data_IF_951880601752
#
_entry.id   IF_951880601752
#
_cell.length_a   1.000
_cell.length_b   1.000
_cell.length_c   1.000
_cell.angle_alpha   90.00
_cell.angle_beta   90.00
_cell.angle_gamma   90.00
#
_symmetry.space_group_name_H-M   'P 1'
#
loop_
_entity.id
_entity.type
_entity.pdbx_description
1 polymer ?
#
# COMPACT_ATOMS: atom_id res chain seq x y z
N UNK A 1 44.93 20.00 -42.70
CA UNK A 1 46.07 19.28 -42.54
C UNK A 1 45.88 18.97 -41.43
N UNK A 2 45.51 17.35 -40.86
CA UNK A 2 46.23 16.48 -42.01
C UNK A 2 45.12 15.14 -40.63
N UNK A 3 43.94 13.83 -41.01
CA UNK A 3 43.66 13.29 -40.04
C UNK A 3 44.64 11.80 -39.97
N UNK A 4 45.42 11.46 -38.37
CA UNK A 4 45.87 10.48 -38.23
C UNK A 4 45.46 9.14 -38.60
N UNK A 5 45.98 8.59 -39.50
CA UNK A 5 45.57 7.13 -39.93
C UNK A 5 45.75 6.23 -38.50
N UNK A 6 44.88 5.66 -38.14
CA UNK A 6 45.22 4.77 -37.12
C UNK A 6 44.97 3.24 -38.17
N UNK A 7 45.98 2.73 -38.66
CA UNK A 7 46.42 1.76 -39.43
C UNK A 7 45.88 0.14 -38.44
N UNK A 8 44.49 -0.28 -38.15
CA UNK A 8 44.46 -1.41 -37.84
C UNK A 8 45.15 -2.63 -38.36
N UNK A 9 45.81 -3.37 -37.98
CA UNK A 9 46.11 -4.64 -38.96
C UNK A 9 45.08 -5.65 -38.44
N UNK A 10 45.17 -6.13 -39.80
CA UNK A 10 43.98 -7.48 -40.19
C UNK A 10 44.76 -8.19 -40.14
N UNK A 11 44.74 -8.99 -38.41
CA UNK A 11 45.01 -10.17 -38.15
C UNK A 11 43.75 -11.17 -39.24
N UNK A 12 43.86 -12.28 -39.93
CA UNK A 12 42.76 -13.22 -40.15
C UNK A 12 42.89 -13.96 -39.05
N UNK A 13 41.97 -13.44 -37.95
CA UNK A 13 41.23 -14.34 -37.21
C UNK A 13 40.34 -15.11 -37.81
N UNK A 14 40.81 -16.83 -38.17
CA UNK A 14 39.81 -17.97 -38.14
C UNK A 14 38.22 -17.38 -37.79
N UNK A 15 37.11 -17.97 -38.90
CA UNK A 15 35.66 -17.78 -38.97
C UNK A 15 35.36 -17.59 -37.42
N UNK A 16 35.70 -19.11 -36.58
CA UNK A 16 35.30 -19.66 -35.47
C UNK A 16 35.52 -17.95 -34.16
N UNK A 17 36.54 -17.59 -34.35
CA UNK A 17 37.06 -16.47 -32.84
C UNK A 17 36.11 -15.48 -33.11
N UNK A 18 35.90 -14.99 -34.52
CA UNK A 18 34.61 -13.15 -34.57
C UNK A 18 33.63 -13.72 -33.87
N UNK A 19 33.23 -14.78 -34.08
CA UNK A 19 31.59 -15.18 -33.76
C UNK A 19 31.87 -15.30 -32.38
N UNK A 20 32.55 -15.73 -31.75
CA UNK A 20 32.38 -15.96 -30.31
C UNK A 20 32.50 -14.24 -30.29
N UNK A 21 34.21 -13.30 -30.28
CA UNK A 21 34.18 -12.22 -29.70
C UNK A 21 32.82 -11.44 -29.90
N UNK A 22 32.03 -11.16 -30.78
CA UNK A 22 30.82 -10.28 -31.06
C UNK A 22 29.87 -11.31 -30.75
N UNK A 23 29.62 -12.33 -30.22
CA UNK A 23 28.66 -13.00 -28.26
C UNK A 23 28.85 -12.10 -27.39
N UNK A 24 29.98 -12.05 -27.19
CA UNK A 24 30.91 -11.56 -25.61
C UNK A 24 30.31 -9.74 -26.13
N UNK A 25 30.34 -9.03 -26.79
CA UNK A 25 30.28 -7.78 -26.88
C UNK A 25 29.05 -7.49 -27.03
N UNK A 26 28.20 -8.36 -27.21
CA UNK A 26 26.48 -8.06 -27.46
C UNK A 26 26.14 -8.39 -26.33
N UNK A 27 26.16 -9.56 -25.47
CA UNK A 27 25.97 -9.94 -23.96
C UNK A 27 26.49 -8.68 -22.95
N UNK A 28 27.47 -8.30 -23.01
CA UNK A 28 27.89 -6.93 -22.56
C UNK A 28 26.93 -5.97 -22.78
N UNK A 29 26.72 -5.85 -23.95
CA UNK A 29 25.95 -4.26 -24.57
C UNK A 29 24.60 -4.80 -23.85
N UNK A 30 23.83 -5.91 -23.85
CA UNK A 30 22.43 -6.12 -23.18
C UNK A 30 22.41 -6.39 -21.50
N UNK A 31 23.88 -6.41 -21.08
CA UNK A 31 23.96 -6.58 -19.70
C UNK A 31 23.72 -4.80 -19.18
N UNK A 32 24.58 -3.94 -19.88
CA UNK A 32 24.76 -2.48 -19.30
C UNK A 32 22.99 -1.81 -19.97
N UNK A 33 22.36 -2.48 -20.75
CA UNK A 33 21.18 -1.72 -21.14
C UNK A 33 20.09 -2.12 -20.02
N UNK A 34 20.29 -3.48 -19.93
CA UNK A 34 19.40 -4.33 -18.12
C UNK A 34 19.83 -3.11 -17.33
N UNK A 35 21.11 -2.79 -16.96
CA UNK A 35 21.21 -2.44 -15.58
C UNK A 35 20.80 -0.83 -15.40
N UNK A 36 20.96 0.27 -17.26
CA UNK A 36 20.37 1.15 -17.18
C UNK A 36 19.22 1.67 -17.04
N UNK A 37 18.20 0.49 -17.37
CA UNK A 37 17.07 0.50 -16.95
C UNK A 37 16.23 -0.07 -15.34
N UNK A 38 17.39 -0.65 -15.18
CA UNK A 38 16.91 -0.53 -13.67
C UNK A 38 17.26 0.27 -12.69
N UNK A 39 18.20 0.94 -13.04
CA UNK A 39 18.65 2.35 -12.72
C UNK A 39 17.42 3.95 -12.87
N UNK A 40 17.22 3.55 -14.05
CA UNK A 40 16.15 4.36 -14.23
C UNK A 40 14.44 4.12 -13.65
N UNK A 41 14.25 2.81 -13.16
CA UNK A 41 13.41 2.40 -12.97
C UNK A 41 13.45 2.62 -11.19
N UNK A 42 14.67 2.73 -10.95
CA UNK A 42 14.54 2.96 -9.60
C UNK A 42 14.92 4.47 -9.29
N UNK A 43 15.09 5.45 -10.09
CA UNK A 43 14.83 6.95 -9.60
C UNK A 43 13.49 7.20 -10.01
N UNK A 44 12.60 6.46 -11.01
CA UNK A 44 11.08 6.51 -11.07
C UNK A 44 10.36 6.12 -9.92
N UNK A 45 11.12 4.47 -9.02
CA UNK A 45 10.39 4.45 -8.04
C UNK A 45 10.92 5.70 -6.33
N UNK A 46 11.62 6.40 -7.11
CA UNK A 46 11.71 7.42 -6.07
C UNK A 46 10.44 8.28 -6.31
N UNK A 47 10.16 8.83 -7.31
CA UNK A 47 8.53 9.58 -7.75
C UNK A 47 7.86 8.94 -7.10
N UNK A 48 7.45 7.71 -6.66
CA UNK A 48 6.55 7.29 -5.97
C UNK A 48 6.08 7.65 -4.66
N UNK A 49 7.31 8.11 -4.05
CA UNK A 49 7.13 8.47 -2.50
C UNK A 49 7.00 10.25 -2.73
N UNK A 50 6.76 10.74 -4.04
CA UNK A 50 6.59 12.08 -4.23
C UNK A 50 4.89 11.91 -4.70
N UNK A 51 4.34 10.83 -5.00
CA UNK A 51 3.28 10.45 -5.12
C UNK A 51 2.28 10.51 -3.94
N UNK A 52 2.70 10.23 -3.10
CA UNK A 52 2.06 10.26 -1.39
C UNK A 52 1.67 11.64 -0.96
N UNK A 53 2.44 12.25 -1.38
CA UNK A 53 2.75 13.81 -1.42
C UNK A 53 1.76 14.83 -2.26
N UNK A 54 1.40 14.23 -3.24
CA UNK A 54 0.83 14.46 -4.38
C UNK A 54 -0.80 14.39 -3.40
N UNK A 55 -1.14 13.44 -2.82
CA UNK A 55 -2.64 13.25 -2.24
C UNK A 55 -2.64 14.58 -1.18
N UNK A 56 -1.58 14.40 -0.13
CA UNK A 56 -1.41 15.45 0.85
C UNK A 56 -1.30 16.64 0.05
N UNK A 57 -1.12 16.99 -1.06
CA UNK A 57 -0.70 18.76 -1.83
C UNK A 57 -1.83 19.22 -1.96
N UNK A 58 -2.68 17.93 -2.70
CA UNK A 58 -4.43 18.47 -3.29
C UNK A 58 -5.42 18.65 -2.01
N UNK A 59 -4.80 17.74 -1.05
CA UNK A 59 -5.76 18.27 0.13
C UNK A 59 -5.85 19.32 1.02
N UNK A 60 -3.97 19.68 0.89
CA UNK A 60 -3.69 21.15 1.54
C UNK A 60 -4.42 22.31 0.42
N UNK A 61 -4.65 22.07 -0.70
CA UNK A 61 -5.08 23.12 -1.43
C UNK A 61 -6.29 23.27 -1.38
N UNK A 62 -7.22 22.09 -1.18
CA UNK A 62 -8.34 22.40 -1.07
C UNK A 62 -8.98 22.83 0.54
N UNK A 63 -8.05 22.82 1.58
CA UNK A 63 -8.22 22.75 2.58
C UNK A 63 -7.67 24.25 2.75
N UNK A 64 -6.91 24.90 1.90
CA UNK A 64 -6.69 26.57 2.22
C UNK A 64 -6.42 26.93 1.18
N UNK A 65 -7.85 27.38 0.51
CA UNK A 65 -8.04 28.40 -0.90
C UNK A 65 -8.68 29.11 0.06
N UNK A 66 -8.37 30.61 -0.07
CA UNK A 66 -9.66 31.48 0.67
C UNK A 66 -10.50 31.70 -0.42
N UNK A 67 -12.00 31.74 0.46
CA UNK A 67 -12.89 31.88 -0.04
C UNK A 67 -12.63 33.52 -0.10
N UNK A 68 -12.91 34.18 -1.87
CA UNK A 68 -13.27 35.34 -1.74
C UNK A 68 -14.52 35.33 -2.56
N UNK A 69 -15.76 35.64 -1.39
CA UNK A 69 -17.03 35.82 -2.24
C UNK A 69 -17.47 36.72 -3.54
N UNK A 70 -17.52 36.41 -4.63
CA UNK A 70 -18.15 37.71 -5.43
C UNK A 70 -19.74 38.22 -5.17
N UNK A 71 -19.85 39.39 -4.73
CA UNK A 71 -21.25 39.65 -4.20
C UNK A 71 -21.36 40.32 -5.71
N UNK A 72 -23.10 39.79 -6.13
CA UNK A 72 -23.76 40.71 -6.75
C UNK A 72 -25.16 39.26 -7.69
N UNK A 73 -26.28 39.42 -7.64
CA UNK A 73 -27.46 39.33 -7.98
C UNK A 73 -27.72 37.67 -9.24
N UNK A 74 -28.42 37.06 -8.24
CA UNK A 74 -29.56 35.91 -8.51
C UNK A 74 -29.83 35.76 -10.43
N UNK A 75 -29.52 34.88 -10.61
CA UNK A 75 -30.66 33.80 -11.40
C UNK A 75 -29.97 32.76 -12.29
N UNK A 76 -31.02 31.47 -11.97
CA UNK A 76 -30.80 30.09 -12.88
C UNK A 76 -30.19 29.02 -12.42
N UNK A 77 -30.43 28.05 -12.57
CA UNK A 77 -30.57 26.45 -12.22
C UNK A 77 -29.60 26.00 -10.94
N UNK A 78 -30.38 25.91 -9.87
CA UNK A 78 -29.86 24.70 -8.85
C UNK A 78 -28.49 23.41 -9.26
N UNK A 79 -27.46 23.52 -9.92
CA UNK A 79 -26.74 23.09 -9.39
C UNK A 79 -26.08 23.28 -8.41
N UNK A 80 -26.70 22.13 -7.49
CA UNK A 80 -26.04 22.43 -6.40
C UNK A 80 -25.28 21.32 -6.44
N UNK A 81 -23.65 22.20 -6.59
CA UNK A 81 -22.70 21.58 -6.67
C UNK A 81 -21.95 20.88 -5.87
N UNK A 82 -21.63 19.73 -6.25
CA UNK A 82 -20.77 18.32 -5.41
C UNK A 82 -20.11 18.97 -3.88
N UNK A 83 -19.02 20.09 -4.49
CA UNK A 83 -18.54 20.77 -3.68
C UNK A 83 -19.38 21.54 -2.75
N UNK A 84 -20.94 22.07 -3.10
CA UNK A 84 -21.55 22.63 -1.64
C UNK A 84 -22.37 21.70 -1.22
N UNK A 85 -23.11 20.42 -1.85
CA UNK A 85 -23.72 19.64 -0.69
C UNK A 85 -22.47 19.09 -0.22
N UNK A 86 -21.23 18.88 -0.21
CA UNK A 86 -20.03 18.36 0.94
C UNK A 86 -19.83 19.27 1.52
N UNK A 87 -19.89 20.37 1.12
CA UNK A 87 -19.25 22.09 2.67
C UNK A 87 -20.31 21.85 3.23
N UNK A 88 -21.85 21.70 2.93
CA UNK A 88 -22.50 22.05 3.96
C UNK A 88 -22.95 20.63 4.73
N UNK A 89 -22.30 19.61 4.37
CA UNK A 89 -22.39 18.36 5.21
C UNK A 89 -21.24 18.32 6.19
N UNK A 90 -19.95 19.45 5.94
CA UNK A 90 -18.22 19.18 6.02
C UNK A 90 -18.61 20.19 7.77
N UNK A 91 -19.57 21.23 8.05
CA UNK A 91 -18.74 21.70 9.61
C UNK A 91 -18.28 20.52 10.60
N UNK A 92 -17.44 19.79 10.30
CA UNK A 92 -16.45 18.74 10.77
C UNK A 92 -15.48 20.05 11.81
N UNK A 93 -15.79 19.58 12.98
CA UNK A 93 -14.78 20.52 13.90
C UNK A 93 -13.41 20.46 13.88
N UNK A 94 -12.70 21.61 13.93
CA UNK A 94 -11.00 21.56 14.22
C UNK A 94 -10.35 20.68 14.39
N UNK A 95 -10.62 19.84 15.29
CA UNK A 95 -10.49 18.84 16.11
C UNK A 95 -10.43 17.44 15.42
N UNK A 96 -11.66 17.55 14.43
CA UNK A 96 -11.82 16.23 13.47
C UNK A 96 -11.19 16.48 12.39
N UNK A 97 -10.82 17.55 11.72
CA UNK A 97 -9.83 17.83 10.90
C UNK A 97 -8.32 17.39 11.25
N UNK A 98 -8.02 17.61 12.40
CA UNK A 98 -6.72 17.57 12.95
C UNK A 98 -6.58 15.61 13.20
N UNK A 99 -7.23 15.91 13.30
CA UNK A 99 -7.32 13.95 14.01
C UNK A 99 -7.45 13.17 12.49
N UNK A 100 -7.76 13.58 11.41
CA UNK A 100 -7.70 12.96 10.86
C UNK A 100 -6.71 13.33 9.50
N UNK A 101 -6.04 14.44 10.05
CA UNK A 101 -4.28 14.96 9.00
C UNK A 101 -3.71 13.87 10.01
N UNK A 102 -3.82 13.63 11.56
CA UNK A 102 -2.87 12.69 11.95
C UNK A 102 -2.17 11.65 11.79
N UNK A 103 -3.95 10.61 11.81
CA UNK A 103 -4.05 9.53 11.42
C UNK A 103 -3.39 9.11 10.14
N UNK A 104 -4.06 9.78 9.28
CA UNK A 104 -3.68 9.19 7.69
C UNK A 104 -2.11 9.62 7.36
N UNK A 105 -1.59 11.01 8.50
CA UNK A 105 0.09 11.00 7.91
C UNK A 105 0.56 9.33 8.88
N UNK A 106 0.10 9.25 9.88
CA UNK A 106 0.51 8.25 10.83
C UNK A 106 0.38 6.79 9.63
N UNK A 107 -1.25 6.47 8.78
CA UNK A 107 -0.94 5.86 7.85
C UNK A 107 0.44 5.76 6.97
N UNK A 108 0.25 6.53 6.42
CA UNK A 108 1.30 7.31 5.32
C UNK A 108 2.56 6.66 5.70
N UNK A 109 3.02 7.23 6.94
CA UNK A 109 4.07 6.83 7.19
C UNK A 109 4.82 5.50 7.55
N UNK A 110 4.02 4.62 8.48
CA UNK A 110 3.93 3.37 8.30
C UNK A 110 3.68 2.35 6.63
N UNK A 111 3.32 2.79 5.92
CA UNK A 111 3.50 2.36 4.66
C UNK A 111 4.73 2.62 4.15
N UNK A 112 5.03 3.80 4.11
CA UNK A 112 6.84 4.35 3.70
C UNK A 112 7.32 3.21 4.64
N UNK A 113 7.47 3.48 5.89
CA UNK A 113 8.34 2.55 6.51
C UNK A 113 8.38 1.15 6.26
N UNK A 114 7.29 0.14 6.16
CA UNK A 114 7.11 -0.98 5.64
C UNK A 114 7.52 -1.52 4.55
N UNK A 115 7.11 -0.67 3.32
CA UNK A 115 8.11 -0.75 2.05
C UNK A 115 9.50 -0.76 2.46
N UNK A 116 10.16 0.20 3.14
CA UNK A 116 11.62 0.27 2.86
C UNK A 116 12.23 -0.73 4.42
N UNK A 117 11.59 -1.36 5.37
CA UNK A 117 11.73 -2.62 6.04
C UNK A 117 11.76 -3.72 4.73
N UNK A 118 10.66 -4.00 3.65
CA UNK A 118 10.19 -4.93 3.21
C UNK A 118 11.96 -4.75 1.85
N UNK A 119 11.94 -3.92 1.27
CA UNK A 119 13.31 -3.39 0.34
C UNK A 119 14.38 -3.77 1.32
N UNK A 120 14.84 -3.83 2.54
CA UNK A 120 16.14 -4.18 3.55
C UNK A 120 15.74 -5.63 3.70
N UNK A 121 14.86 -6.36 4.14
CA UNK A 121 15.31 -7.50 4.35
C UNK A 121 15.00 -8.49 2.68
N UNK A 122 14.47 -7.80 1.50
CA UNK A 122 14.59 -8.55 0.63
C UNK A 122 16.07 -8.50 0.16
N UNK A 123 16.96 -7.16 0.28
CA UNK A 123 18.31 -7.37 0.21
C UNK A 123 19.09 -8.09 0.90
N UNK A 124 19.06 -8.28 2.22
CA UNK A 124 19.08 -9.16 2.94
C UNK A 124 19.58 -10.86 3.13
N UNK A 125 18.35 -10.58 2.06
CA UNK A 125 17.78 -12.34 1.74
C UNK A 125 17.04 -13.20 2.82
N UNK A 126 16.97 -11.96 4.26
CA UNK A 126 16.69 -12.41 5.51
C UNK A 126 15.13 -13.23 5.13
N UNK A 127 14.46 -12.65 4.56
CA UNK A 127 12.70 -13.02 4.39
C UNK A 127 12.84 -14.77 3.60
N UNK A 128 14.03 -14.53 2.69
CA UNK A 128 13.83 -15.59 1.81
C UNK A 128 14.53 -17.07 3.01
N UNK A 129 15.72 -16.98 3.51
CA UNK A 129 16.48 -17.91 4.17
C UNK A 129 15.87 -18.36 5.58
N UNK A 130 15.03 -17.47 5.90
CA UNK A 130 13.68 -18.05 7.11
C UNK A 130 12.65 -18.79 6.60
N UNK A 131 12.17 -18.60 5.20
CA UNK A 131 11.06 -19.39 4.54
C UNK A 131 11.50 -20.89 4.05
N UNK A 132 12.87 -20.27 3.57
CA UNK A 132 13.52 -21.72 3.40
C UNK A 132 13.94 -23.04 4.14
N UNK A 133 14.22 -22.22 5.36
CA UNK A 133 14.90 -23.26 6.45
C UNK A 133 13.65 -24.07 7.33
N UNK A 134 12.79 -22.53 7.52
CA UNK A 134 11.35 -23.60 8.37
C UNK A 134 10.19 -22.59 8.12
N UNK A 135 9.85 -23.35 7.11
CA UNK A 135 8.14 -22.62 6.66
C UNK A 135 7.44 -22.02 8.09
N UNK A 136 7.06 -23.39 8.50
CA UNK A 136 5.91 -22.72 9.65
C UNK A 136 6.76 -22.07 10.70
N UNK A 137 8.27 -22.23 11.14
CA UNK A 137 8.76 -21.03 11.38
C UNK A 137 8.71 -19.13 11.33
N UNK A 138 8.12 -19.12 10.13
CA UNK A 138 8.61 -18.04 9.46
C UNK A 138 7.15 -17.93 9.63
N UNK A 139 5.89 -18.66 9.03
CA UNK A 139 4.68 -18.11 9.37
C UNK A 139 4.23 -17.86 10.84
N UNK A 140 5.27 -18.67 11.66
CA UNK A 140 4.52 -18.16 12.86
C UNK A 140 5.07 -16.90 13.33
N UNK A 141 6.20 -16.67 13.56
CA UNK A 141 7.16 -15.23 13.35
C UNK A 141 6.53 -14.22 13.01
N UNK A 142 5.76 -14.06 11.76
CA UNK A 142 5.09 -13.08 11.30
C UNK A 142 3.89 -12.79 11.64
N UNK A 143 3.16 -13.84 11.63
CA UNK A 143 1.84 -14.12 11.52
C UNK A 143 1.70 -13.98 13.79
N UNK A 144 2.54 -14.07 14.93
CA UNK A 144 2.72 -13.74 15.54
C UNK A 144 3.02 -12.83 16.36
N UNK A 145 4.29 -12.56 15.36
CA UNK A 145 4.87 -11.27 15.50
C UNK A 145 3.61 -9.89 15.47
N UNK A 146 2.94 -9.88 13.93
CA UNK A 146 2.07 -8.34 13.64
C UNK A 146 0.99 -8.57 14.48
N UNK A 147 0.38 -9.60 15.11
CA UNK A 147 -0.75 -9.99 15.73
C UNK A 147 -0.28 -9.27 17.72
N UNK A 148 0.97 -9.59 18.20
CA UNK A 148 1.43 -9.33 19.20
C UNK A 148 1.80 -8.24 19.07
N UNK A 149 2.52 -7.36 18.40
CA UNK A 149 2.99 -5.78 17.62
C UNK A 149 1.83 -5.34 17.79
N UNK A 150 0.83 -5.48 17.44
CA UNK A 150 -0.52 -5.08 16.83
C UNK A 150 -1.24 -4.93 17.82
N UNK A 151 -1.77 -6.03 19.01
CA UNK A 151 -1.63 -5.70 20.16
C UNK A 151 -0.81 -4.79 21.23
N UNK A 152 0.14 -4.89 21.33
CA UNK A 152 1.30 -3.99 22.38
C UNK A 152 1.18 -2.46 21.46
N UNK A 153 0.44 -2.21 20.56
CA UNK A 153 0.61 -0.72 20.28
C UNK A 153 -0.40 -0.08 20.37
N UNK A 154 -1.44 -1.35 20.58
CA UNK A 154 -3.30 -0.91 21.02
C UNK A 154 -3.35 -0.30 22.41
N UNK A 155 -2.35 -1.18 23.12
CA UNK A 155 -2.20 -1.44 24.95
C UNK A 155 -1.26 -0.15 25.14
N UNK A 156 -0.46 0.03 24.41
CA UNK A 156 -0.09 1.19 24.68
C UNK A 156 -0.44 2.86 25.06
N UNK A 157 -0.47 3.58 25.84
CA UNK A 157 -1.45 4.79 25.93
C UNK A 157 -0.44 5.67 25.01
N UNK A 158 -0.81 6.44 24.48
CA UNK A 158 0.02 7.78 23.40
C UNK A 158 0.62 8.80 24.56
N UNK A 159 -0.39 9.08 25.61
CA UNK A 159 0.10 10.03 27.10
C UNK A 159 0.86 10.01 27.23
N UNK A 160 1.20 8.55 27.80
CA UNK A 160 2.19 8.05 28.87
C UNK A 160 3.30 7.57 28.41
N UNK A 161 3.40 6.80 27.25
CA UNK A 161 4.84 6.72 26.76
C UNK A 161 4.76 6.38 25.36
N UNK A 162 4.94 7.93 25.18
CA UNK A 162 5.44 7.72 23.31
C UNK A 162 6.49 7.35 23.08
N UNK A 163 7.48 7.15 23.35
CA UNK A 163 8.39 6.86 22.74
C UNK A 163 8.44 4.70 22.52
N UNK A 164 7.80 4.40 23.56
CA UNK A 164 7.26 3.13 23.45
C UNK A 164 6.41 2.73 22.28
N UNK A 165 5.57 3.84 22.15
CA UNK A 165 4.23 3.47 20.95
C UNK A 165 5.06 3.78 19.91
N UNK A 166 6.28 4.59 19.83
CA UNK A 166 6.46 4.87 17.91
C UNK A 166 7.34 3.69 18.42
N UNK A 167 7.66 3.38 19.09
CA UNK A 167 9.04 1.66 18.83
C UNK A 167 7.61 0.77 18.74
N UNK A 168 7.25 0.13 19.12
CA UNK A 168 5.85 -0.82 18.47
C UNK A 168 5.11 -0.61 17.52
N UNK A 169 5.05 0.94 17.55
CA UNK A 169 4.69 0.77 15.84
C UNK A 169 5.23 0.35 14.42
N UNK A 170 6.40 1.14 14.83
CA UNK A 170 8.02 0.65 13.70
C UNK A 170 8.16 -0.59 14.01
N UNK A 171 8.05 -1.61 14.79
CA UNK A 171 8.54 -2.77 15.02
C UNK A 171 7.02 -3.45 14.41
N UNK A 172 5.68 -3.22 14.39
CA UNK A 172 4.77 -3.88 13.96
C UNK A 172 5.11 -3.96 12.19
N UNK A 173 5.41 -2.10 11.80
CA UNK A 173 5.48 -2.07 10.09
C UNK A 173 6.69 -3.03 9.64
N UNK A 174 8.00 -3.01 10.66
CA UNK A 174 9.15 -3.88 10.58
C UNK A 174 8.53 -5.30 9.99
N UNK A 175 7.64 -5.78 11.33
CA UNK A 175 7.50 -7.28 10.72
C UNK A 175 6.60 -7.19 9.81
N UNK A 176 5.57 -6.57 9.49
CA UNK A 176 4.43 -6.46 8.06
C UNK A 176 6.02 -5.95 6.96
N UNK A 177 6.78 -5.67 6.73
CA UNK A 177 8.12 -5.53 6.02
C UNK A 177 8.40 -6.67 5.96
N UNK A 178 8.92 -7.58 6.83
CA UNK A 178 9.32 -9.21 6.92
C UNK A 178 8.09 -10.02 6.41
N UNK A 179 7.22 -10.09 6.18
CA UNK A 179 5.90 -10.68 5.72
C UNK A 179 5.82 -10.20 4.48
N UNK A 180 5.78 -9.05 3.84
CA UNK A 180 5.90 -8.78 2.15
C UNK A 180 6.84 -8.80 1.63
N UNK A 181 8.31 -9.20 2.03
CA UNK A 181 10.01 -9.29 2.19
C UNK A 181 9.68 -10.71 0.80
N UNK A 182 9.11 -11.70 1.01
CA UNK A 182 9.08 -12.65 -0.32
C UNK A 182 8.23 -12.24 -1.61
N UNK A 183 7.17 -11.44 -1.42
CA UNK A 183 6.84 -10.57 -2.41
C UNK A 183 7.47 -9.48 -3.45
N UNK A 184 8.49 -8.50 -2.70
CA UNK A 184 9.58 -8.40 -3.21
C UNK A 184 10.32 -9.11 -4.40
N UNK A 185 10.35 -10.35 -4.71
CA UNK A 185 10.60 -11.57 -5.61
C UNK A 185 10.35 -11.30 -6.69
N UNK A 186 8.82 -10.96 -7.05
CA UNK A 186 8.61 -10.33 -7.97
C UNK A 186 8.46 -8.79 -8.39
N UNK A 187 8.23 -8.46 -9.60
CA UNK A 187 8.78 -7.48 -10.54
C UNK A 187 8.62 -6.32 -9.81
N UNK A 188 10.01 -5.37 -9.71
CA UNK A 188 9.82 -4.21 -8.75
C UNK A 188 8.62 -3.01 -9.50
N UNK A 189 8.23 -2.99 -11.19
CA UNK A 189 7.92 -2.50 -11.57
C UNK A 189 6.35 -2.60 -11.04
N UNK A 190 5.79 -4.18 -10.96
CA UNK A 190 4.55 -4.46 -10.68
C UNK A 190 4.23 -4.05 -9.56
N UNK A 191 4.94 -4.36 -8.51
CA UNK A 191 4.42 -3.90 -6.93
C UNK A 191 4.23 -2.35 -6.68
N UNK A 192 5.23 -1.30 -8.00
CA UNK A 192 4.63 -0.40 -7.62
C UNK A 192 3.38 0.17 -8.41
N UNK A 193 3.31 -0.70 -9.51
CA UNK A 193 1.63 -0.56 -10.03
C UNK A 193 0.57 -0.72 -9.16
N UNK A 194 1.29 -2.30 -8.72
CA UNK A 194 -0.13 -2.33 -7.79
C UNK A 194 -0.52 -1.66 -6.80
N UNK A 195 0.71 -1.01 -6.29
CA UNK A 195 0.82 0.07 -4.68
C UNK A 195 -0.10 1.38 -5.50
N UNK A 196 0.63 1.95 -6.60
CA UNK A 196 -0.53 2.89 -7.02
C UNK A 196 -1.85 3.05 -6.93
N UNK A 197 -2.22 1.89 -7.72
CA UNK A 197 -3.87 1.25 -8.02
C UNK A 197 -4.06 1.14 -6.89
N UNK A 198 -3.96 0.62 -5.74
CA UNK A 198 -3.88 0.36 -4.65
C UNK A 198 -4.24 1.76 -3.22
N UNK A 199 -3.51 2.99 -3.42
CA UNK A 199 -4.01 4.33 -3.18
C UNK A 199 -4.60 5.04 -3.74
N UNK A 200 -4.59 4.58 -4.92
CA UNK A 200 -5.67 5.30 -5.89
C UNK A 200 -6.96 4.56 -5.09
N UNK A 201 -7.63 3.18 -5.08
CA UNK A 201 -8.97 3.24 -4.59
C UNK A 201 -8.96 3.24 -3.53
N UNK A 202 -7.83 3.06 -2.03
CA UNK A 202 -8.13 3.24 -0.87
C UNK A 202 -8.59 5.02 -0.85
N UNK A 203 -7.53 5.61 -1.45
CA UNK A 203 -7.89 7.35 -1.13
C UNK A 203 -9.42 7.39 -1.71
N UNK A 204 -9.60 7.15 -3.20
CA UNK A 204 -11.39 7.48 -3.46
C UNK A 204 -12.27 6.71 -2.23
N UNK A 205 -12.00 6.00 -1.85
CA UNK A 205 -13.08 5.41 -1.38
C UNK A 205 -13.07 5.74 0.21
N UNK A 206 -11.71 6.34 0.96
CA UNK A 206 -12.11 7.19 1.83
C UNK A 206 -12.05 8.43 1.05
N UNK A 207 -12.11 9.09 0.65
CA UNK A 207 -13.07 10.37 0.03
C UNK A 207 -14.48 10.53 0.38
N UNK A 208 -15.10 9.19 -0.31
CA UNK A 208 -16.43 9.03 -0.28
C UNK A 208 -16.96 8.44 1.22
N UNK A 209 -15.80 8.39 1.97
CA UNK A 209 -16.18 7.90 3.26
C UNK A 209 -16.24 9.17 4.25
N UNK A 210 -15.50 9.83 3.55
CA UNK A 210 -15.48 11.74 4.46
C UNK A 210 -16.45 12.22 4.66
N UNK A 211 -17.47 11.54 3.14
CA UNK A 211 -19.13 12.16 2.94
C UNK A 211 -20.02 12.24 2.99
N UNK A 212 -20.26 10.97 3.47
CA UNK A 212 -21.39 9.48 3.59
C UNK A 212 -21.77 10.13 4.90
N UNK A 213 -23.50 10.16 5.57
CA UNK A 213 -24.05 10.21 6.64
C UNK A 213 -23.55 9.11 7.72
N UNK A 214 -23.77 9.46 8.77
CA UNK A 214 -23.16 8.75 10.13
C UNK A 214 -24.65 7.27 9.91
N UNK A 215 -25.86 7.90 9.88
CA UNK A 215 -26.91 6.80 10.54
C UNK A 215 -26.97 6.00 9.47
N UNK A 216 -26.32 5.58 8.37
CA UNK A 216 -26.27 4.22 7.63
C UNK A 216 -25.73 3.09 7.61
N UNK A 217 -24.56 3.19 8.39
CA UNK A 217 -23.76 2.41 8.67
C UNK A 217 -23.45 1.61 9.50
N UNK A 218 -24.24 1.85 10.62
CA UNK A 218 -24.06 0.79 11.97
C UNK A 218 -24.68 -0.68 11.54
N UNK A 219 -25.65 -1.27 10.24
CA UNK A 219 -26.32 -2.10 10.01
C UNK A 219 -24.91 -3.04 9.00
N UNK A 220 -24.01 -1.95 8.28
CA UNK A 220 -23.20 -2.36 7.12
C UNK A 220 -22.03 -3.30 7.64
N UNK A 221 -21.55 -2.68 9.31
CA UNK A 221 -20.73 -3.46 9.50
C UNK A 221 -20.77 -5.29 9.81
N UNK A 222 -21.66 -5.43 10.43
CA UNK A 222 -22.02 -6.92 10.10
C UNK A 222 -21.33 -7.85 8.85
N UNK A 223 -22.33 -7.61 7.91
CA UNK A 223 -22.08 -8.52 7.07
C UNK A 223 -19.98 -7.91 6.29
N UNK A 224 -19.61 -6.97 6.57
CA UNK A 224 -18.64 -6.76 6.14
C UNK A 224 -17.57 -7.72 7.09
N UNK A 225 -18.16 -7.57 8.50
CA UNK A 225 -17.19 -8.66 9.56
C UNK A 225 -17.33 -10.11 8.91
N UNK A 226 -18.59 -10.65 8.67
CA UNK A 226 -18.88 -11.81 7.97
C UNK A 226 -18.30 -12.37 6.89
N UNK A 227 -18.09 -11.35 5.57
CA UNK A 227 -17.15 -11.19 4.58
C UNK A 227 -15.72 -11.25 5.05
N UNK A 228 -15.26 -10.93 5.78
CA UNK A 228 -13.49 -10.93 6.34
C UNK A 228 -13.21 -12.08 6.90
N UNK A 229 -14.19 -12.53 7.83
CA UNK A 229 -14.05 -13.73 8.30
C UNK A 229 -14.12 -15.10 6.87
N UNK A 230 -15.15 -14.98 6.13
CA UNK A 230 -15.28 -15.69 4.88
C UNK A 230 -14.10 -15.75 3.92
N UNK A 231 -13.33 -14.56 3.80
CA UNK A 231 -12.13 -14.51 3.17
C UNK A 231 -10.82 -14.96 4.21
N UNK A 232 -10.97 -14.65 5.35
CA UNK A 232 -9.63 -14.93 6.46
C UNK A 232 -9.84 -16.75 5.62
N UNK A 233 -10.75 -17.66 6.24
CA UNK A 233 -11.41 -19.17 6.16
C UNK A 233 -10.85 -19.11 5.05
N UNK A 234 -11.16 -18.36 3.45
CA UNK A 234 -10.40 -18.94 2.32
C UNK A 234 -9.60 -18.69 2.33
N UNK A 235 -8.54 -18.06 2.25
CA UNK A 235 -7.19 -17.60 2.46
C UNK A 235 -5.95 -18.77 3.52
N UNK A 236 -6.64 -18.77 5.13
CA UNK A 236 -6.46 -20.29 5.71
C UNK A 236 -6.82 -21.56 4.68
N UNK A 237 -8.02 -22.06 4.14
CA UNK A 237 -8.60 -23.04 4.06
C UNK A 237 -7.47 -23.26 2.70
N UNK A 238 -6.79 -22.45 1.98
CA UNK A 238 -5.80 -22.26 0.81
C UNK A 238 -4.92 -22.86 0.80
N UNK A 239 -4.50 -23.04 2.52
CA UNK A 239 -2.84 -23.58 2.66
C UNK A 239 -2.92 -25.09 3.22
N UNK A 240 -4.37 -25.22 3.82
CA UNK A 240 -4.44 -26.75 4.29
C UNK A 240 -5.11 -27.77 2.99
N UNK A 241 -5.16 -27.46 1.96
CA UNK A 241 -5.44 -28.22 0.96
C UNK A 241 -4.46 -28.73 -0.23
N UNK A 242 -4.52 -30.17 -0.40
CA UNK A 242 -3.29 -30.66 -1.11
C UNK A 242 -3.56 -30.68 -2.43
N UNK A 243 -2.35 -30.45 -2.66
CA UNK A 243 -2.26 -30.30 -4.38
C UNK A 243 -3.01 -30.76 -5.85
N UNK A 244 -3.99 -32.13 -4.84
CA UNK A 244 -4.67 -32.91 -5.46
C UNK A 244 -5.86 -32.14 -6.00
N UNK A 245 -6.15 -31.40 -4.89
CA UNK A 245 -7.49 -30.89 -4.86
C UNK A 245 -7.97 -28.83 -5.48
N UNK A 246 -7.02 -29.19 -7.03
CA UNK A 246 -7.34 -28.51 -8.13
C UNK A 246 -8.18 -27.25 -8.21
N UNK A 247 -9.27 -27.87 -8.62
CA UNK A 247 -10.36 -26.85 -8.98
C UNK A 247 -10.78 -26.57 -7.65
N UNK A 248 -10.90 -27.11 -6.22
CA UNK A 248 -11.34 -26.29 -4.88
C UNK A 248 -10.17 -25.03 -4.51
N UNK A 249 -8.79 -25.37 -4.85
CA UNK A 249 -7.89 -24.70 -4.62
C UNK A 249 -8.53 -23.83 -5.35
N UNK A 250 -8.43 -23.69 -6.72
CA UNK A 250 -8.34 -22.21 -7.35
C UNK A 250 -9.64 -21.34 -7.12
N UNK A 251 -10.90 -22.12 -6.85
CA UNK A 251 -12.41 -21.42 -6.58
C UNK A 251 -12.04 -20.48 -5.47
N UNK A 252 -11.53 -21.53 -4.38
CA UNK A 252 -10.99 -20.81 -2.95
C UNK A 252 -9.84 -19.05 -3.28
N UNK A 253 -9.48 -19.98 -3.83
CA UNK A 253 -8.32 -18.74 -4.48
C UNK A 253 -8.81 -17.32 -4.89
N UNK A 254 -9.65 -17.79 -6.07
CA UNK A 254 -10.19 -17.05 -6.75
C UNK A 254 -11.68 -16.27 -5.85
N UNK A 255 -11.85 -16.50 -5.04
CA UNK A 255 -13.34 -15.78 -3.99
C UNK A 255 -12.30 -15.47 -2.98
N UNK A 256 -11.00 -15.95 -2.62
CA UNK A 256 -10.25 -14.88 -1.80
C UNK A 256 -10.04 -14.00 -2.60
N UNK A 257 -9.35 -13.43 -3.57
CA UNK A 257 -8.66 -12.09 -3.87
C UNK A 257 -9.54 -11.89 -4.31
N UNK A 258 -10.65 -11.71 -5.31
CA UNK A 258 -12.18 -11.00 -5.65
C UNK A 258 -12.57 -10.54 -4.28
N UNK A 259 -13.07 -11.70 -4.01
CA UNK A 259 -14.47 -11.41 -2.78
C UNK A 259 -13.53 -10.36 -2.14
N UNK A 260 -12.31 -11.16 -1.75
CA UNK A 260 -11.98 -10.14 -0.43
C UNK A 260 -11.20 -8.29 -0.93
N UNK A 261 -11.44 -8.31 -2.22
CA UNK A 261 -11.33 -6.55 -2.76
C UNK A 261 -12.07 -6.31 -2.42
N UNK A 262 -13.42 -6.56 -2.61
CA UNK A 262 -14.94 -6.08 -2.17
C UNK A 262 -14.80 -5.92 -1.04
N UNK A 263 -14.52 -6.87 -0.03
CA UNK A 263 -14.75 -6.93 1.37
C UNK A 263 -13.56 -5.94 1.81
N UNK A 264 -12.91 -5.95 1.83
CA UNK A 264 -11.81 -4.80 2.36
C UNK A 264 -11.59 -3.71 1.35
N UNK A 265 -12.09 -3.19 0.39
CA UNK A 265 -12.63 -1.53 -0.34
C UNK A 265 -14.29 -1.22 0.83
N UNK A 266 -15.08 -1.98 1.17
CA UNK A 266 -16.00 -1.81 2.30
C UNK A 266 -15.22 -1.58 3.40
N UNK A 267 -14.50 -2.65 4.36
CA UNK A 267 -13.58 -1.90 5.24
C UNK A 267 -12.56 -0.81 5.64
N UNK A 268 -12.39 -0.46 4.53
CA UNK A 268 -11.76 1.15 4.30
C UNK A 268 -12.70 1.94 4.27
N UNK A 269 -13.76 1.86 4.07
CA UNK A 269 -15.13 2.76 3.97
C UNK A 269 -15.61 2.84 5.51
N UNK A 270 -15.84 1.77 5.96
CA UNK A 270 -16.00 1.16 7.65
C UNK A 270 -15.07 2.19 8.61
N UNK A 271 -13.62 2.06 8.35
CA UNK A 271 -12.93 2.30 8.77
C UNK A 271 -12.46 3.75 9.17
N UNK A 272 -12.40 4.34 8.26
CA UNK A 272 -12.65 6.25 7.49
C UNK A 272 -14.03 6.61 8.76
N UNK A 273 -14.99 5.97 8.76
CA UNK A 273 -16.49 6.23 9.02
C UNK A 273 -16.25 6.11 10.90
N UNK A 274 -15.34 4.65 11.01
CA UNK A 274 -15.32 4.60 12.58
C UNK A 274 -14.02 5.67 13.16
N UNK A 275 -13.33 5.75 12.05
CA UNK A 275 -12.28 7.04 12.47
C UNK A 275 -12.93 8.84 12.92
N UNK A 276 -13.81 9.38 12.32
CA UNK A 276 -14.58 10.49 12.53
C UNK A 276 -15.29 10.13 13.23
N UNK A 277 -16.08 8.97 13.41
CA UNK A 277 -17.16 8.88 14.68
C UNK A 277 -15.86 8.89 16.04
N UNK A 278 -15.12 8.32 16.00
CA UNK A 278 -14.23 8.21 17.24
C UNK A 278 -13.48 9.77 17.26
N UNK A 279 -13.30 10.61 17.11
CA UNK A 279 -13.06 12.62 16.84
C UNK A 279 -13.88 13.10 16.99
N UNK A 280 -15.42 12.68 16.79
CA UNK A 280 -16.54 13.57 17.11
C UNK A 280 -16.98 13.16 18.48
N UNK A 281 -16.93 11.62 18.79
CA UNK A 281 -17.35 11.47 20.28
C UNK A 281 -16.13 11.33 21.35
N UNK A 282 -15.18 12.07 21.14
CA UNK A 282 -13.84 11.89 21.92
C UNK A 282 -13.87 13.61 22.25
N UNK A 283 -14.83 14.03 23.67
CA UNK A 283 -14.97 15.07 24.62
C UNK A 283 -13.75 16.03 25.13
N UNK A 284 -12.37 15.05 24.92
CA UNK A 284 -11.19 15.75 25.49
C UNK A 284 -10.16 15.01 24.58
N UNK A 285 -8.87 15.67 23.99
CA UNK A 285 -7.95 15.44 22.74
C UNK A 285 -7.15 14.35 23.31
N UNK A 286 -7.24 14.23 24.88
CA UNK A 286 -6.64 13.17 25.69
C UNK A 286 -6.89 11.03 24.98
N UNK A 287 -8.21 11.53 24.41
CA UNK A 287 -8.76 10.34 24.11
C UNK A 287 -8.76 9.63 22.39
N UNK A 288 -8.03 10.88 21.63
CA UNK A 288 -7.84 10.23 20.78
C UNK A 288 -6.20 9.88 20.39
N UNK A 289 -6.45 8.22 19.67
CA UNK A 289 -5.12 7.66 19.77
C UNK A 289 -4.92 7.70 17.99
N UNK A 290 -4.26 8.53 17.24
CA UNK A 290 -4.15 8.63 15.92
C UNK A 290 -3.25 7.85 15.02
N UNK A 291 -2.63 6.78 16.42
CA UNK A 291 -2.16 5.78 15.81
C UNK A 291 -2.54 4.36 16.08
N UNK A 292 -3.39 4.06 16.72
CA UNK A 292 -4.56 2.88 17.06
C UNK A 292 -5.45 3.15 15.92
N UNK A 293 -6.16 3.95 15.77
CA UNK A 293 -7.06 4.96 14.33
C UNK A 293 -6.09 4.10 13.00
N UNK A 294 -4.89 4.60 12.88
CA UNK A 294 -4.67 4.28 11.49
C UNK A 294 -3.91 3.06 11.23
N UNK A 295 -4.05 2.21 12.28
CA UNK A 295 -3.38 0.69 12.28
C UNK A 295 -5.31 -0.01 11.11
N UNK A 296 -6.39 0.16 11.68
CA UNK A 296 -7.30 -0.39 10.87
C UNK A 296 -7.07 -0.36 9.48
N UNK A 297 -7.25 0.98 9.60
CA UNK A 297 -7.30 1.60 7.80
C UNK A 297 -5.59 1.03 6.91
N UNK A 298 -4.79 1.06 7.52
CA UNK A 298 -3.57 0.11 7.03
C UNK A 298 -3.38 -0.95 6.75
N UNK A 299 -4.15 -1.67 7.84
CA UNK A 299 -4.54 -3.56 7.96
C UNK A 299 -5.44 -4.15 6.43
N UNK A 300 -6.17 -2.74 6.24
CA UNK A 300 -6.85 -2.72 5.26
C UNK A 300 -6.28 -2.75 3.68
N UNK A 301 -5.59 -1.61 3.82
CA UNK A 301 -4.47 -1.23 2.92
C UNK A 301 -3.77 -2.26 2.14
N UNK A 302 -2.59 -3.01 3.48
CA UNK A 302 -2.43 -4.16 3.01
C UNK A 302 -2.76 -5.15 2.62
N UNK A 303 -4.08 -5.83 3.22
CA UNK A 303 -5.00 -7.05 2.74
C UNK A 303 -5.50 -6.53 0.74
N UNK A 304 -6.07 -5.22 0.81
CA UNK A 304 -5.69 -5.21 -0.32
C UNK A 304 -5.21 -4.90 -1.32
N UNK A 305 -3.12 -4.24 -0.64
CA UNK A 305 -2.50 -3.94 -1.79
C UNK A 305 -1.83 -5.98 -2.40
N UNK A 306 -1.66 -7.00 -1.48
CA UNK A 306 -1.60 -7.95 -1.94
C UNK A 306 -2.45 -8.97 -3.01
N UNK A 307 -3.84 -8.84 -2.37
CA UNK A 307 -4.99 -9.22 -3.45
C UNK A 307 -4.71 -8.49 -5.01
N UNK A 308 -4.95 -7.00 -5.16
CA UNK A 308 -4.60 -6.22 -6.52
C UNK A 308 -3.50 -6.96 -7.13
N UNK A 309 -1.95 -7.37 -6.39
CA UNK A 309 -0.85 -8.10 -6.79
C UNK A 309 -0.98 -8.78 -7.20
N UNK A 310 -1.80 -9.96 -6.33
CA UNK A 310 -2.04 -10.96 -6.76
C UNK A 310 -3.10 -11.25 -8.35
N UNK A 311 -3.29 -10.37 -8.14
CA UNK A 311 -4.29 -10.46 -9.39
C UNK A 311 -3.85 -10.18 -10.74
N UNK A 312 -2.71 -8.56 -10.63
CA UNK A 312 -2.06 -8.28 -11.79
C UNK A 312 -0.95 -9.17 -11.94
N UNK A 313 -0.18 -9.87 -11.18
CA UNK A 313 0.72 -11.43 -11.24
C UNK A 313 0.00 -12.22 -11.85
N UNK A 314 -1.37 -12.88 -11.94
CA UNK A 314 -1.58 -13.78 -11.97
C UNK A 314 -2.29 -13.77 -13.82
N UNK A 315 -2.52 -12.28 -14.00
CA UNK A 315 -3.12 -11.77 -15.44
C UNK A 315 -1.66 -11.70 -16.44
N UNK A 316 -0.70 -11.46 -15.88
CA UNK A 316 0.88 -11.57 -16.49
C UNK A 316 1.44 -12.48 -17.05
N UNK A 317 0.59 -13.89 -15.87
CA UNK A 317 1.72 -15.16 -16.70
C UNK A 317 0.93 -16.13 -17.14
N UNK A 318 -0.47 -15.21 -17.62
CA UNK A 318 -1.30 -16.15 -18.64
C UNK A 318 -1.52 -15.34 -20.13
#
# INVERSE_FOLDING_TARGET
>A
MLPLLVRVPTMRLGSSLSHQVLKRTQSIAVSQRAANRQQQALVRGGVALVAIGGAGYLLNKILNSPTTMPSGSLTKSKEVSFADAVEANRAFSSVVKGHLRSTYAHFAGGLAMTGAFAYVFHRNGLGVRLMTMNKWAYMGVTLLGTIGTLYATMAIDDQRQPALKYGAWATFNGIMGLSLAPLCFMQPALLARAALVTTGLVGSISAVGMTARREQYLWIGAPLMAGLVTVALASIGSVFLPATAIRAASLLNSISIYGGVVVFSGLVLWDTKKIIAHAEAAHNQKQLSPINDALGIYLDFINLFIRILYIMDNRRRK
#
